data_IF_090998702294
#
_entry.id   IF_090998702294
#
_cell.length_a   1.000
_cell.length_b   1.000
_cell.length_c   1.000
_cell.angle_alpha   90.00
_cell.angle_beta   90.00
_cell.angle_gamma   90.00
#
_symmetry.space_group_name_H-M   'P 1'
#
loop_
_entity.id
_entity.type
_entity.pdbx_description
1 polymer ?
#
# COMPACT_ATOMS: atom_id res chain seq x y z
N UNK A 1 5.83 -10.49 67.08
CA UNK A 1 6.81 -9.81 67.70
C UNK A 1 7.79 -8.81 66.58
N UNK A 2 7.40 -7.78 66.27
CA UNK A 2 7.74 -6.55 67.25
C UNK A 2 9.50 -6.28 66.35
N UNK A 3 9.38 -4.89 65.39
CA UNK A 3 9.97 -4.14 66.05
C UNK A 3 9.83 -2.72 64.87
N UNK A 4 9.57 -1.52 64.96
CA UNK A 4 9.48 -0.33 64.47
C UNK A 4 10.72 0.07 64.39
N UNK A 5 11.50 0.90 63.30
CA UNK A 5 12.01 2.16 63.77
C UNK A 5 11.96 2.94 62.42
N UNK A 6 11.80 4.18 63.35
CA UNK A 6 10.99 5.35 62.02
C UNK A 6 13.01 5.91 62.19
N UNK A 7 12.49 6.80 60.97
CA UNK A 7 13.70 8.07 61.39
C UNK A 7 13.03 9.12 60.73
N UNK A 8 12.92 9.97 61.48
CA UNK A 8 12.82 11.42 61.35
C UNK A 8 13.60 12.35 60.38
N UNK A 9 13.74 12.53 58.95
CA UNK A 9 14.69 13.62 58.28
C UNK A 9 13.52 15.25 58.43
N UNK A 10 14.87 15.76 58.88
CA UNK A 10 14.95 17.14 59.18
C UNK A 10 14.71 18.41 58.17
N UNK A 11 13.71 18.78 57.96
CA UNK A 11 13.49 20.03 57.02
C UNK A 11 14.35 20.98 57.49
N UNK A 12 15.25 21.73 56.21
CA UNK A 12 16.29 22.74 56.40
C UNK A 12 15.50 23.67 55.28
N UNK A 13 15.02 24.78 55.92
CA UNK A 13 14.18 26.00 55.65
C UNK A 13 15.43 27.10 55.05
N UNK A 14 15.64 27.01 53.68
CA UNK A 14 16.40 27.98 53.17
C UNK A 14 15.82 29.48 52.94
N UNK A 15 15.93 30.41 53.34
CA UNK A 15 15.56 31.16 52.81
C UNK A 15 16.41 32.02 52.21
N UNK A 16 15.95 32.19 50.87
CA UNK A 16 15.82 32.88 49.50
C UNK A 16 15.45 34.39 49.49
N UNK A 17 16.21 35.41 49.55
CA UNK A 17 16.44 36.82 49.28
C UNK A 17 15.67 37.26 47.76
N UNK A 18 14.44 37.45 47.94
CA UNK A 18 13.77 37.92 46.56
C UNK A 18 14.60 39.34 46.44
N UNK A 19 15.26 39.33 44.96
CA UNK A 19 15.91 40.59 44.41
C UNK A 19 14.83 41.00 43.58
N UNK A 20 13.89 41.50 43.65
CA UNK A 20 12.92 42.84 42.70
C UNK A 20 13.70 43.15 41.82
N UNK A 21 14.50 42.22 40.23
CA UNK A 21 14.72 43.58 39.36
C UNK A 21 13.67 43.53 38.35
N UNK A 22 13.49 45.03 37.85
CA UNK A 22 12.92 45.30 36.54
C UNK A 22 12.24 44.23 35.62
N UNK A 23 11.02 43.80 35.88
CA UNK A 23 10.54 42.83 34.97
C UNK A 23 10.00 43.42 34.11
N UNK A 24 9.92 44.46 33.59
CA UNK A 24 9.01 45.35 32.89
C UNK A 24 9.46 45.75 31.32
N UNK A 25 10.92 45.51 30.91
CA UNK A 25 11.56 45.79 29.57
C UNK A 25 11.92 44.86 29.00
N UNK A 26 11.90 43.47 29.66
CA UNK A 26 12.17 42.56 28.67
C UNK A 26 10.71 41.88 28.14
N UNK A 27 9.97 42.58 28.75
CA UNK A 27 8.49 41.91 27.84
C UNK A 27 7.73 43.02 26.27
N UNK A 28 8.84 44.04 26.39
CA UNK A 28 8.41 44.82 24.89
C UNK A 28 9.55 44.33 24.17
N UNK A 29 10.12 43.64 23.82
CA UNK A 29 11.29 43.08 22.80
C UNK A 29 10.98 41.87 22.40
N UNK A 30 10.20 40.85 23.40
CA UNK A 30 9.94 39.28 23.29
C UNK A 30 9.05 39.23 22.13
N UNK A 31 7.83 40.37 22.20
CA UNK A 31 6.44 39.97 21.53
C UNK A 31 6.45 40.20 19.76
N UNK A 32 6.87 40.95 18.71
CA UNK A 32 7.19 41.02 17.83
C UNK A 32 7.76 39.80 17.11
N UNK A 33 9.12 39.55 17.60
CA UNK A 33 10.12 38.36 17.01
C UNK A 33 9.43 37.00 17.00
N UNK A 34 8.88 36.97 18.37
CA UNK A 34 7.54 35.55 18.56
C UNK A 34 6.58 35.45 17.87
N UNK A 35 6.40 36.61 17.40
CA UNK A 35 4.83 36.35 16.69
C UNK A 35 5.74 36.20 15.01
N UNK A 36 6.36 36.66 14.77
CA UNK A 36 7.10 36.29 13.52
C UNK A 36 7.73 34.47 13.28
N UNK A 37 8.09 34.11 14.14
CA UNK A 37 8.48 33.22 14.22
C UNK A 37 7.86 31.90 14.31
N UNK A 38 6.39 32.00 15.07
CA UNK A 38 5.47 31.28 15.19
C UNK A 38 4.51 31.17 13.74
N UNK A 39 4.48 32.53 13.10
CA UNK A 39 4.00 32.78 11.70
C UNK A 39 4.24 31.90 10.58
N UNK A 40 5.74 32.18 10.71
CA UNK A 40 7.04 31.87 9.58
C UNK A 40 7.10 29.24 10.26
N UNK A 41 6.99 28.86 11.37
CA UNK A 41 6.33 27.69 11.64
C UNK A 41 5.17 27.55 11.46
N UNK A 42 4.06 28.05 11.38
CA UNK A 42 2.97 27.61 10.73
C UNK A 42 2.93 27.44 9.74
N UNK A 43 3.50 28.17 8.54
CA UNK A 43 3.41 28.64 7.34
C UNK A 43 4.20 27.45 6.70
N UNK A 44 5.58 27.04 6.97
CA UNK A 44 6.29 25.84 7.00
C UNK A 44 5.45 24.71 7.11
N UNK A 45 4.70 24.96 8.21
CA UNK A 45 4.28 23.51 8.61
C UNK A 45 2.67 22.98 7.65
N UNK A 46 2.12 24.43 6.93
CA UNK A 46 0.97 24.45 6.04
C UNK A 46 1.10 24.64 4.86
N UNK A 47 2.57 24.73 4.27
CA UNK A 47 3.16 24.21 3.09
C UNK A 47 3.43 22.52 3.33
N UNK A 48 4.30 22.28 3.94
CA UNK A 48 4.32 20.80 4.37
C UNK A 48 3.38 19.85 4.09
N UNK A 49 2.48 20.24 4.71
CA UNK A 49 1.18 19.60 4.87
C UNK A 49 0.29 19.52 3.32
N UNK A 50 0.40 20.49 2.43
CA UNK A 50 -0.07 20.71 1.21
C UNK A 50 0.47 19.93 0.02
N UNK A 51 1.44 20.02 0.38
CA UNK A 51 2.85 19.43 -0.52
C UNK A 51 2.44 17.85 -0.45
N UNK A 52 2.16 17.38 0.75
CA UNK A 52 2.24 16.03 1.13
C UNK A 52 0.70 15.72 0.81
N UNK A 53 -0.25 16.40 0.42
CA UNK A 53 -1.84 15.86 0.39
C UNK A 53 -1.23 15.74 -0.91
N UNK A 54 -0.88 16.68 -1.86
CA UNK A 54 -1.34 16.80 -3.40
C UNK A 54 -0.10 15.69 -3.80
N UNK A 55 1.09 15.35 -3.34
CA UNK A 55 1.53 14.09 -3.60
C UNK A 55 0.80 12.87 -3.47
N UNK A 56 0.01 12.58 -2.28
CA UNK A 56 -1.27 11.77 -2.44
C UNK A 56 -1.69 11.33 -2.93
N UNK A 57 -2.65 12.66 -3.57
CA UNK A 57 -3.68 12.50 -4.69
C UNK A 57 -2.90 12.64 -6.33
N UNK A 58 -1.71 12.62 -6.28
CA UNK A 58 -1.59 11.88 -7.84
C UNK A 58 -0.66 10.81 -7.43
N UNK A 59 -0.65 10.04 -6.46
CA UNK A 59 -0.58 8.95 -6.42
C UNK A 59 -1.90 8.11 -6.70
N UNK A 60 -3.07 8.49 -6.00
CA UNK A 60 -3.98 7.75 -6.20
C UNK A 60 -4.81 7.80 -7.41
N UNK A 61 -4.61 9.21 -8.24
CA UNK A 61 -4.44 9.01 -9.70
C UNK A 61 -4.19 8.34 -10.96
N UNK A 62 -2.41 8.41 -10.24
CA UNK A 62 -2.15 6.79 -10.99
C UNK A 62 -2.23 5.50 -10.94
N UNK A 63 -2.61 5.65 -9.29
CA UNK A 63 -3.40 4.05 -8.86
C UNK A 63 -4.59 3.78 -9.78
N UNK A 64 -5.52 4.60 -9.65
CA UNK A 64 -6.70 4.90 -10.66
C UNK A 64 -6.75 4.39 -12.38
N UNK A 65 -5.77 5.15 -13.14
CA UNK A 65 -4.86 4.86 -14.40
C UNK A 65 -4.69 3.17 -14.42
N UNK A 66 -3.60 2.97 -13.70
CA UNK A 66 -3.16 1.47 -13.72
C UNK A 66 -3.95 0.31 -13.31
N UNK A 67 -5.15 0.79 -12.17
CA UNK A 67 -6.30 -0.11 -12.12
C UNK A 67 -7.26 -0.67 -13.72
N UNK A 68 -7.16 0.63 -14.13
CA UNK A 68 -8.29 0.42 -15.64
C UNK A 68 -7.47 -0.03 -16.26
N UNK A 69 -6.17 0.35 -16.36
CA UNK A 69 -5.23 -0.97 -17.26
C UNK A 69 -5.41 -2.16 -17.13
N UNK A 70 -5.27 -3.02 -15.58
CA UNK A 70 -4.88 -4.17 -15.21
C UNK A 70 -6.55 -4.89 -15.18
N UNK A 71 -7.63 -4.21 -14.83
CA UNK A 71 -8.85 -4.73 -15.15
C UNK A 71 -9.31 -4.79 -16.57
N UNK A 72 -8.67 -4.09 -17.76
CA UNK A 72 -9.16 -4.00 -19.27
C UNK A 72 -8.09 -5.87 -19.27
N UNK A 73 -6.65 -5.71 -19.15
CA UNK A 73 -6.33 -6.94 -19.22
C UNK A 73 -6.80 -8.52 -18.85
N UNK A 74 -6.84 -8.20 -17.73
CA UNK A 74 -7.59 -9.32 -16.89
C UNK A 74 -9.15 -10.03 -17.77
N UNK A 75 -10.08 -8.81 -17.98
CA UNK A 75 -10.91 -9.19 -18.56
C UNK A 75 -10.97 -9.51 -19.99
N UNK A 76 -10.14 -9.35 -21.02
CA UNK A 76 -9.94 -9.62 -22.15
C UNK A 76 -8.75 -10.90 -21.96
N UNK A 77 -8.05 -11.48 -20.90
CA UNK A 77 -7.95 -12.58 -20.07
C UNK A 77 -8.66 -13.50 -20.19
N UNK A 78 -9.57 -13.44 -19.32
CA UNK A 78 -11.00 -13.95 -19.01
C UNK A 78 -11.81 -14.24 -20.58
N UNK A 79 -12.11 -13.31 -21.21
CA UNK A 79 -12.67 -13.53 -22.55
C UNK A 79 -11.92 -14.81 -23.20
N UNK A 80 -10.78 -14.53 -23.19
CA UNK A 80 -9.73 -15.70 -24.01
C UNK A 80 -10.43 -17.09 -23.49
N UNK A 81 -10.02 -17.39 -21.99
CA UNK A 81 -10.07 -18.45 -21.43
C UNK A 81 -11.45 -19.05 -21.51
N UNK A 82 -12.68 -18.06 -21.40
CA UNK A 82 -13.94 -18.25 -22.13
C UNK A 82 -14.14 -18.86 -23.63
N UNK A 83 -13.43 -18.22 -24.04
CA UNK A 83 -13.64 -18.85 -25.85
C UNK A 83 -12.70 -20.00 -25.80
N UNK A 84 -12.06 -20.32 -25.05
CA UNK A 84 -11.01 -22.05 -25.14
C UNK A 84 -12.18 -23.04 -24.42
N UNK A 85 -13.34 -22.74 -23.58
CA UNK A 85 -14.31 -22.98 -23.67
C UNK A 85 -15.13 -23.50 -24.50
N UNK A 86 -15.43 -22.65 -24.78
CA UNK A 86 -16.65 -22.86 -26.25
C UNK A 86 -16.32 -23.44 -27.24
N UNK A 87 -15.38 -23.29 -27.70
CA UNK A 87 -14.57 -23.90 -28.75
C UNK A 87 -14.25 -25.40 -28.26
N UNK A 88 -14.46 -25.96 -27.72
CA UNK A 88 -14.10 -27.34 -26.84
C UNK A 88 -12.40 -27.86 -27.47
N UNK A 89 -11.58 -26.72 -27.15
CA UNK A 89 -10.30 -27.01 -27.09
C UNK A 89 -9.35 -27.63 -26.68
N UNK A 90 -9.17 -29.31 -26.95
CA UNK A 90 -9.12 -30.17 -26.36
C UNK A 90 -7.41 -29.86 -25.39
N UNK A 91 -6.50 -29.45 -26.75
CA UNK A 91 -5.39 -29.06 -25.74
C UNK A 91 -5.07 -28.35 -24.66
N UNK A 92 -5.98 -27.77 -24.88
CA UNK A 92 -6.13 -26.72 -23.53
C UNK A 92 -6.76 -27.58 -22.28
N UNK A 93 -7.37 -28.66 -22.31
CA UNK A 93 -8.20 -29.02 -21.01
C UNK A 93 -7.02 -29.14 -19.64
N UNK A 94 -6.99 -28.47 -18.92
CA UNK A 94 -6.22 -28.72 -17.81
C UNK A 94 -6.62 -28.19 -16.47
N UNK A 95 -6.25 -28.99 -15.37
CA UNK A 95 -6.93 -28.14 -13.95
C UNK A 95 -6.44 -26.61 -14.05
N UNK A 96 -5.08 -26.36 -14.31
CA UNK A 96 -4.63 -24.82 -14.77
C UNK A 96 -5.73 -23.45 -15.44
N UNK A 97 -6.37 -24.17 -16.51
CA UNK A 97 -7.23 -23.44 -16.89
C UNK A 97 -9.13 -23.35 -15.83
N UNK A 98 -8.99 -23.85 -15.39
CA UNK A 98 -10.12 -24.21 -14.40
C UNK A 98 -9.18 -23.22 -13.31
N UNK A 99 -8.43 -23.19 -12.85
CA UNK A 99 -8.10 -22.73 -11.85
C UNK A 99 -7.72 -20.81 -12.32
N UNK A 100 -7.11 -20.56 -13.45
CA UNK A 100 -7.08 -19.20 -13.72
C UNK A 100 -8.02 -18.55 -14.26
N UNK A 101 -9.27 -19.59 -14.49
CA UNK A 101 -10.49 -18.89 -14.69
C UNK A 101 -11.16 -18.17 -13.79
N UNK A 102 -11.39 -19.31 -12.46
CA UNK A 102 -11.39 -18.45 -11.19
C UNK A 102 -11.02 -17.67 -10.70
N UNK A 103 -9.86 -17.78 -10.55
CA UNK A 103 -9.05 -16.31 -10.10
C UNK A 103 -9.53 -15.05 -11.23
N UNK A 104 -9.62 -15.37 -12.21
CA UNK A 104 -9.70 -14.16 -13.04
C UNK A 104 -11.09 -13.38 -12.68
N UNK A 105 -12.03 -14.27 -12.25
CA UNK A 105 -13.43 -13.79 -11.90
C UNK A 105 -13.14 -13.11 -10.44
N UNK A 106 -12.74 -13.71 -9.34
CA UNK A 106 -12.50 -12.96 -8.54
C UNK A 106 -11.56 -11.88 -8.27
N UNK A 107 -10.68 -11.99 -9.44
CA UNK A 107 -9.64 -10.26 -9.14
C UNK A 107 -10.20 -9.48 -9.86
N UNK A 108 -11.08 -9.34 -10.99
CA UNK A 108 -11.60 -9.02 -11.72
C UNK A 108 -12.72 -7.57 -10.86
N UNK A 109 -13.43 -8.87 -9.79
CA UNK A 109 -14.48 -8.07 -8.58
C UNK A 109 -13.56 -7.27 -7.54
N UNK A 110 -12.35 -7.72 -7.37
CA UNK A 110 -11.28 -7.22 -6.24
C UNK A 110 -11.04 -6.00 -7.06
N UNK A 111 -10.06 -6.01 -8.03
CA UNK A 111 -9.98 -4.76 -8.88
C UNK A 111 -10.53 -3.73 -9.34
N UNK A 112 -11.92 -3.94 -9.26
CA UNK A 112 -13.46 -3.25 -9.34
C UNK A 112 -13.66 -2.47 -8.30
N UNK A 113 -13.74 -3.18 -6.87
CA UNK A 113 -13.79 -2.85 -5.56
C UNK A 113 -12.33 -1.53 -5.36
N UNK A 114 -11.70 -1.68 -5.63
CA UNK A 114 -10.22 -1.49 -5.84
C UNK A 114 -9.94 0.21 -6.20
N UNK A 115 -10.67 0.30 -7.91
CA UNK A 115 -11.22 1.47 -8.72
C UNK A 115 -12.31 2.35 -7.91
N UNK A 116 -13.44 1.65 -7.44
CA UNK A 116 -14.22 2.58 -7.11
C UNK A 116 -13.97 3.25 -5.38
N UNK A 117 -13.23 2.42 -4.60
CA UNK A 117 -12.80 3.19 -3.55
C UNK A 117 -11.58 3.91 -3.63
N UNK A 118 -10.83 4.03 -4.58
CA UNK A 118 -9.80 4.85 -5.39
C UNK A 118 -10.32 6.38 -5.91
N UNK A 119 -11.72 5.93 -6.35
CA UNK A 119 -12.58 6.80 -7.31
C UNK A 119 -13.23 7.58 -6.07
N UNK A 120 -13.57 6.78 -4.82
CA UNK A 120 -14.06 7.59 -3.79
C UNK A 120 -13.74 8.38 -3.00
N UNK A 121 -12.12 7.92 -2.67
CA UNK A 121 -11.28 8.98 -2.01
C UNK A 121 -10.55 10.28 -2.78
N UNK A 122 -10.55 9.65 -4.13
CA UNK A 122 -10.27 11.07 -5.05
C UNK A 122 -10.90 12.03 -5.18
N UNK A 123 -12.30 11.55 -5.66
CA UNK A 123 -13.67 12.53 -5.41
C UNK A 123 -13.83 13.15 -4.20
N UNK A 124 -13.49 12.82 -2.98
CA UNK A 124 -14.38 12.89 -2.13
C UNK A 124 -13.29 13.76 -0.95
N UNK A 125 -11.91 14.27 -1.47
CA UNK A 125 -10.64 14.63 -0.94
C UNK A 125 -10.29 14.02 0.43
N UNK A 126 -10.56 12.34 0.67
CA UNK A 126 -9.96 11.58 1.82
C UNK A 126 -9.16 11.24 1.57
N UNK A 127 -7.97 11.42 2.78
CA UNK A 127 -6.63 10.44 2.66
C UNK A 127 -6.91 9.09 3.42
N UNK A 128 -6.42 8.26 2.34
CA UNK A 128 -6.58 7.00 3.12
C UNK A 128 -6.49 6.30 4.28
N UNK A 129 -5.69 7.36 5.06
CA UNK A 129 -5.06 7.41 6.58
C UNK A 129 -6.46 7.40 7.32
N UNK A 130 -7.35 8.08 6.91
CA UNK A 130 -8.62 8.28 7.65
C UNK A 130 -9.41 7.07 7.46
N UNK A 131 -9.35 6.38 6.63
CA UNK A 131 -10.27 4.87 6.10
C UNK A 131 -9.77 4.03 7.57
N UNK A 132 -8.76 3.91 7.57
CA UNK A 132 -7.61 2.68 8.68
C UNK A 132 -8.45 2.70 9.76
N UNK A 133 -9.07 3.56 10.13
CA UNK A 133 -10.33 3.65 11.37
C UNK A 133 -11.53 2.93 11.16
N UNK A 134 -11.92 2.76 9.67
CA UNK A 134 -13.10 1.86 9.71
C UNK A 134 -12.74 0.19 9.64
N UNK A 135 -13.80 -0.55 10.37
CA UNK A 135 -13.66 -1.68 10.37
C UNK A 135 -13.71 -2.17 8.96
N UNK A 136 -14.61 -2.00 8.39
CA UNK A 136 -14.94 -2.88 6.80
C UNK A 136 -13.54 -2.38 5.88
N UNK A 137 -12.93 -1.11 6.42
CA UNK A 137 -11.78 -1.01 5.54
C UNK A 137 -10.27 -1.75 5.98
N UNK A 138 -10.26 -2.28 7.18
CA UNK A 138 -9.63 -3.40 7.43
C UNK A 138 -9.99 -4.33 7.30
N UNK A 139 -10.90 -5.22 7.42
CA UNK A 139 -11.66 -6.43 6.78
C UNK A 139 -10.96 -6.76 4.94
N UNK A 140 -11.31 -5.86 4.89
CA UNK A 140 -11.12 -5.60 2.73
C UNK A 140 -9.28 -6.09 2.52
N UNK A 141 -8.64 -4.68 3.74
CA UNK A 141 -7.58 -4.90 3.80
C UNK A 141 -6.82 -6.08 3.97
N UNK A 142 -6.91 -7.00 4.70
CA UNK A 142 -6.70 -8.26 5.16
C UNK A 142 -7.47 -9.43 4.19
N UNK A 143 -8.47 -9.46 3.44
CA UNK A 143 -8.65 -9.82 2.45
C UNK A 143 -7.50 -10.30 1.18
N UNK A 144 -7.02 -8.97 0.72
CA UNK A 144 -7.00 -7.71 -0.34
C UNK A 144 -5.04 -8.96 -0.26
N UNK A 145 -4.76 -8.96 1.01
CA UNK A 145 -3.69 -9.17 2.17
C UNK A 145 -3.07 -11.28 1.52
N UNK A 146 -4.54 -11.85 1.98
CA UNK A 146 -4.57 -13.03 1.45
C UNK A 146 -4.62 -13.38 0.29
N UNK A 147 -5.26 -12.01 -0.55
CA UNK A 147 -5.32 -12.46 -1.65
C UNK A 147 -4.44 -12.41 -3.03
N UNK A 148 -3.16 -12.08 -2.26
CA UNK A 148 -2.03 -11.31 -3.27
C UNK A 148 -0.98 -12.67 -3.13
N UNK A 149 -1.38 -13.56 -2.06
CA UNK A 149 -0.40 -15.05 -2.20
C UNK A 149 -1.12 -15.34 -3.44
N UNK A 150 -2.52 -15.58 -3.51
CA UNK A 150 -2.84 -16.06 -4.47
C UNK A 150 -2.49 -15.72 -5.38
N UNK A 151 -2.18 -14.17 -5.85
CA UNK A 151 -2.03 -13.56 -6.99
C UNK A 151 -0.19 -14.51 -7.39
N UNK A 152 0.30 -14.58 -6.48
CA UNK A 152 1.54 -14.97 -6.71
C UNK A 152 1.70 -16.36 -7.30
N UNK A 153 0.81 -16.81 -6.73
CA UNK A 153 0.75 -18.58 -7.67
C UNK A 153 -0.05 -18.65 -8.55
N UNK A 154 -0.70 -17.62 -9.23
CA UNK A 154 -1.77 -17.66 -10.53
C UNK A 154 -0.25 -17.16 -11.04
N UNK A 155 0.32 -16.03 -11.16
CA UNK A 155 1.56 -15.93 -12.33
C UNK A 155 2.67 -16.85 -12.72
N UNK A 156 2.49 -17.86 -11.50
CA UNK A 156 3.72 -18.90 -11.98
C UNK A 156 2.58 -19.96 -12.95
N UNK A 157 1.35 -19.89 -12.44
CA UNK A 157 0.48 -21.11 -13.10
C UNK A 157 0.20 -20.31 -14.78
N UNK A 158 0.13 -19.26 -14.58
CA UNK A 158 -0.02 -18.93 -16.10
C UNK A 158 1.05 -19.02 -17.03
N UNK A 159 2.30 -18.55 -16.81
CA UNK A 159 3.14 -18.52 -17.51
C UNK A 159 3.86 -20.47 -17.84
N UNK A 160 3.53 -20.93 -16.88
CA UNK A 160 3.55 -22.45 -17.10
C UNK A 160 2.56 -23.12 -17.94
N UNK A 161 1.20 -22.47 -17.68
CA UNK A 161 0.03 -22.98 -18.58
C UNK A 161 0.39 -22.66 -19.91
N UNK A 162 0.61 -21.21 -20.43
CA UNK A 162 0.82 -20.60 -21.78
C UNK A 162 1.94 -21.70 -22.31
N UNK A 163 2.94 -21.34 -21.75
CA UNK A 163 4.21 -21.84 -22.24
C UNK A 163 3.65 -24.00 -22.45
N UNK A 164 2.72 -24.80 -21.57
CA UNK A 164 2.52 -25.90 -22.04
C UNK A 164 2.15 -25.44 -23.62
N UNK A 165 0.77 -24.57 -23.84
CA UNK A 165 -0.14 -24.51 -24.97
C UNK A 165 1.25 -24.42 -25.89
N UNK A 166 2.25 -23.25 -26.10
CA UNK A 166 2.84 -23.36 -27.19
C UNK A 166 3.70 -24.28 -27.46
N UNK A 167 4.05 -25.20 -26.35
CA UNK A 167 5.07 -26.24 -26.61
C UNK A 167 3.83 -27.83 -27.28
N UNK A 168 2.97 -27.59 -27.03
CA UNK A 168 2.09 -28.64 -27.80
C UNK A 168 1.79 -28.07 -29.42
N UNK A 169 1.99 -26.50 -29.78
CA UNK A 169 1.27 -25.96 -30.68
C UNK A 169 -0.29 -26.09 -30.63
N UNK A 170 -0.64 -25.98 -29.80
CA UNK A 170 -2.09 -25.50 -29.58
C UNK A 170 -2.52 -24.56 -30.47
N UNK A 171 -2.89 -24.74 -31.64
CA UNK A 171 -3.57 -23.83 -32.86
C UNK A 171 -5.06 -23.36 -32.11
N UNK A 172 -6.08 -23.77 -31.42
CA UNK A 172 -7.03 -23.26 -31.23
C UNK A 172 -6.98 -22.56 -29.75
N UNK A 173 -5.73 -22.28 -29.34
CA UNK A 173 -5.55 -21.36 -28.27
C UNK A 173 -5.15 -20.34 -28.81
N UNK A 174 -4.39 -20.02 -30.17
CA UNK A 174 -3.45 -18.96 -30.61
C UNK A 174 -4.65 -17.33 -30.64
N UNK A 175 -4.08 -16.75 -29.84
CA UNK A 175 -5.02 -15.50 -30.06
C UNK A 175 -4.07 -14.04 -29.20
N UNK A 176 -4.07 -12.94 -29.83
CA UNK A 176 -3.65 -12.03 -29.38
C UNK A 176 -3.78 -11.72 -27.66
N UNK A 177 -4.98 -12.24 -27.06
CA UNK A 177 -5.02 -11.79 -25.52
C UNK A 177 -4.30 -12.51 -24.88
N UNK A 178 -3.89 -14.16 -25.41
CA UNK A 178 -2.89 -14.81 -24.87
C UNK A 178 -1.45 -14.86 -24.75
N UNK A 179 -1.11 -14.10 -25.62
CA UNK A 179 0.62 -12.94 -25.42
C UNK A 179 0.26 -12.15 -24.78
N UNK A 180 -0.72 -10.80 -24.72
CA UNK A 180 -0.93 -9.80 -23.88
C UNK A 180 -0.58 -10.19 -22.52
N UNK A 181 -1.47 -11.65 -22.32
CA UNK A 181 -1.72 -12.07 -21.13
C UNK A 181 -0.54 -12.47 -20.42
N UNK A 182 -0.14 -13.37 -21.31
CA UNK A 182 1.20 -13.63 -20.66
C UNK A 182 2.57 -12.89 -20.34
N UNK A 183 2.68 -11.96 -21.72
CA UNK A 183 3.86 -10.73 -21.37
C UNK A 183 3.31 -10.15 -19.92
N UNK A 184 2.11 -9.58 -19.64
CA UNK A 184 1.53 -8.75 -18.42
C UNK A 184 2.32 -9.55 -17.14
N UNK A 185 1.97 -11.02 -16.93
CA UNK A 185 2.08 -11.64 -16.16
C UNK A 185 4.41 -12.32 -16.06
N UNK A 186 4.60 -12.38 -16.82
CA UNK A 186 6.22 -12.20 -16.41
C UNK A 186 6.53 -10.78 -16.35
N UNK A 187 6.49 -9.76 -16.59
CA UNK A 187 6.55 -8.41 -16.15
C UNK A 187 5.87 -8.34 -14.57
N UNK A 188 5.04 -8.69 -14.38
CA UNK A 188 4.55 -8.78 -12.71
C UNK A 188 5.43 -9.78 -12.12
N UNK A 189 5.83 -10.96 -12.35
CA UNK A 189 7.06 -11.73 -12.10
C UNK A 189 8.58 -11.37 -11.46
N UNK A 190 8.79 -10.41 -12.52
CA UNK A 190 9.94 -9.36 -12.52
C UNK A 190 9.74 -8.50 -11.79
N UNK A 191 8.77 -8.01 -11.50
CA UNK A 191 8.75 -7.08 -10.50
C UNK A 191 8.36 -7.50 -9.03
N UNK A 192 7.70 -8.44 -8.87
CA UNK A 192 7.69 -9.43 -7.42
C UNK A 192 9.63 -9.76 -6.85
N UNK A 193 10.09 -10.11 -8.08
CA UNK A 193 11.16 -10.61 -7.90
C UNK A 193 12.06 -9.56 -7.80
N UNK A 194 12.29 -8.57 -7.83
CA UNK A 194 12.85 -6.91 -7.73
C UNK A 194 12.65 -7.11 -6.59
N UNK A 195 11.28 -6.92 -6.12
CA UNK A 195 10.85 -6.25 -4.72
C UNK A 195 11.03 -7.35 -3.56
N UNK A 196 11.24 -8.09 -3.76
CA UNK A 196 11.73 -9.42 -2.62
C UNK A 196 13.36 -9.14 -2.88
N UNK A 197 14.10 -9.24 -4.00
CA UNK A 197 15.48 -8.92 -4.09
C UNK A 197 16.00 -7.76 -3.02
N UNK A 198 14.84 -6.79 -3.25
CA UNK A 198 15.74 -4.90 -2.26
C UNK A 198 15.28 -5.79 -0.91
N UNK A 199 14.57 -6.23 -0.38
CA UNK A 199 13.73 -6.62 0.58
C UNK A 199 14.43 -7.35 0.90
N UNK A 200 15.68 -8.47 0.94
CA UNK A 200 16.39 -9.57 1.05
C UNK A 200 17.83 -8.69 1.60
N UNK A 201 17.90 -7.53 0.83
CA UNK A 201 19.18 -6.40 0.74
C UNK A 201 19.05 -5.48 2.32
N UNK A 202 17.47 -5.17 2.16
CA UNK A 202 17.47 -4.43 3.67
C UNK A 202 17.24 -4.91 4.76
N UNK A 203 17.20 -6.66 4.95
CA UNK A 203 17.05 -7.52 6.02
C UNK A 203 18.39 -7.30 6.46
N UNK A 204 19.54 -7.73 4.89
CA UNK A 204 20.95 -7.89 5.66
C UNK A 204 21.62 -6.89 6.16
N UNK A 205 21.55 -5.55 5.47
CA UNK A 205 21.85 -4.90 6.01
C UNK A 205 21.48 -4.49 7.39
N UNK A 206 20.44 -4.70 7.58
CA UNK A 206 19.69 -4.35 9.58
C UNK A 206 20.66 -5.56 10.35
N UNK A 207 20.66 -6.63 9.74
CA UNK A 207 21.71 -7.45 10.75
C UNK A 207 22.86 -7.59 10.95
N UNK A 208 23.63 -6.84 9.81
CA UNK A 208 24.89 -6.47 9.59
C UNK A 208 25.61 -5.43 10.48
N UNK A 209 24.13 -4.66 10.67
CA UNK A 209 24.62 -3.30 11.60
C UNK A 209 24.26 -3.80 13.00
N UNK A 210 24.02 -4.56 13.98
CA UNK A 210 23.78 -5.66 15.00
C UNK A 210 25.28 -5.87 15.01
#
# INVERSE_FOLDING_TARGET
MAKKTGAKSKSVKSKAKSSKLKSSELNIIKSPLMEGLDKIENQNSLNNKFKVSTMIFNIIMMTIVLSIIILIINVNALLWINKLDTMNCACSESYMRTYIKYYLYFNIVIISIDLLLNIYLYTGNILPIELVHNPLYGIYTAIKSVFFIFSVINIVIVIIFINKLKELNCECSEDIRREVYWIYNIILACYIGIVILLAMIGLFAMLSNK
#
